data_IF_764660785237
#
_entry.id   IF_764660785237
#
_cell.length_a   1.000
_cell.length_b   1.000
_cell.length_c   1.000
_cell.angle_alpha   90.00
_cell.angle_beta   90.00
_cell.angle_gamma   90.00
#
_symmetry.space_group_name_H-M   'P 1'
#
loop_
_entity.id
_entity.type
_entity.pdbx_description
1 polymer ?
#
# COMPACT_ATOMS: atom_id res chain seq x y z
N UNK A 1 -1.21 -18.50 -0.61
CA UNK A 1 0.01 -17.91 0.18
C UNK A 1 -0.31 -18.02 1.48
N UNK A 2 -1.36 -18.40 1.89
CA UNK A 2 -1.46 -19.04 3.23
C UNK A 2 -1.00 -20.07 3.63
N UNK A 3 -1.15 -21.01 2.68
CA UNK A 3 -1.11 -22.42 2.67
C UNK A 3 0.98 -22.90 2.77
N UNK A 4 1.67 -21.34 2.39
CA UNK A 4 3.12 -22.02 2.21
C UNK A 4 3.63 -20.84 3.08
N UNK A 5 2.95 -20.34 4.07
CA UNK A 5 3.83 -19.54 4.71
C UNK A 5 4.22 -18.07 4.89
N UNK A 6 4.69 -17.87 3.23
CA UNK A 6 5.10 -16.68 2.59
C UNK A 6 4.54 -15.39 3.47
N UNK A 7 3.35 -15.33 3.16
CA UNK A 7 2.75 -14.11 4.03
C UNK A 7 3.98 -13.82 4.86
N UNK A 8 3.84 -14.69 5.95
CA UNK A 8 4.28 -14.85 7.30
C UNK A 8 6.21 -14.56 7.60
N UNK A 9 6.27 -15.59 6.54
CA UNK A 9 7.74 -14.78 6.51
C UNK A 9 8.27 -13.42 5.81
N UNK A 10 7.72 -12.70 4.86
CA UNK A 10 7.50 -11.48 4.38
C UNK A 10 7.29 -10.74 6.19
N UNK A 11 6.17 -10.76 6.48
CA UNK A 11 6.18 -10.17 7.62
C UNK A 11 6.76 -10.11 8.73
N UNK A 12 7.52 -11.15 9.09
CA UNK A 12 8.64 -11.43 9.80
C UNK A 12 9.48 -10.78 9.65
N UNK A 13 10.16 -11.06 7.86
CA UNK A 13 11.28 -9.51 7.35
C UNK A 13 11.32 -8.63 7.47
N UNK A 14 10.26 -7.44 7.00
CA UNK A 14 9.73 -6.51 7.31
C UNK A 14 9.89 -5.91 9.48
N UNK A 15 9.15 -6.83 9.61
CA UNK A 15 9.25 -6.28 11.24
C UNK A 15 10.58 -6.33 11.89
N UNK A 16 11.25 -7.37 11.36
CA UNK A 16 12.72 -7.47 11.63
C UNK A 16 13.31 -5.99 11.35
N UNK A 17 13.61 -5.90 10.23
CA UNK A 17 14.54 -4.61 9.33
C UNK A 17 13.76 -2.72 10.00
N UNK A 18 12.34 -3.11 10.34
CA UNK A 18 11.90 -2.12 10.99
C UNK A 18 12.04 -2.07 12.46
N UNK A 19 12.18 -2.71 13.07
CA UNK A 19 12.88 -2.94 14.54
C UNK A 19 14.15 -2.53 14.62
N UNK A 20 15.01 -2.48 14.06
CA UNK A 20 16.44 -2.06 14.05
C UNK A 20 16.56 -0.58 13.87
N UNK A 21 15.40 -0.04 12.89
CA UNK A 21 15.84 1.93 12.50
C UNK A 21 14.72 2.19 13.25
N UNK A 22 13.58 1.77 13.60
CA UNK A 22 12.73 2.91 14.52
C UNK A 22 12.39 2.50 15.65
N UNK A 23 12.47 3.76 16.23
CA UNK A 23 11.53 4.06 17.75
C UNK A 23 10.22 3.03 17.77
N UNK A 24 9.80 2.27 19.19
CA UNK A 24 9.04 1.76 19.16
C UNK A 24 7.30 2.11 19.11
N UNK A 25 7.54 3.67 19.56
CA UNK A 25 6.29 4.58 19.21
C UNK A 25 6.27 4.92 17.84
N UNK A 26 7.10 4.78 16.71
CA UNK A 26 7.10 5.09 15.23
C UNK A 26 6.70 3.34 14.71
N UNK A 27 7.03 2.77 14.94
CA UNK A 27 7.29 1.09 14.43
C UNK A 27 5.80 0.93 13.64
N UNK A 28 4.97 1.37 14.42
CA UNK A 28 3.45 0.71 13.82
C UNK A 28 3.18 1.61 12.83
N UNK A 29 3.26 2.97 12.37
CA UNK A 29 3.11 4.47 11.47
C UNK A 29 3.86 3.79 10.52
N UNK A 30 5.47 3.40 11.04
CA UNK A 30 6.47 3.02 9.81
C UNK A 30 6.06 1.69 8.94
N UNK A 31 5.86 0.86 9.70
CA UNK A 31 5.11 -0.45 8.77
C UNK A 31 3.75 0.29 8.07
N UNK A 32 2.52 0.71 8.98
CA UNK A 32 1.45 1.55 7.91
C UNK A 32 2.33 1.65 6.63
N UNK A 33 3.18 2.97 6.83
CA UNK A 33 3.64 3.80 5.79
C UNK A 33 4.23 2.62 4.28
N UNK A 34 4.54 1.50 4.97
CA UNK A 34 5.50 0.83 4.62
C UNK A 34 4.80 -0.20 3.08
N UNK A 35 3.63 -0.41 4.17
CA UNK A 35 2.47 -1.65 3.40
C UNK A 35 1.62 -0.77 2.51
N UNK A 36 1.65 0.45 2.77
CA UNK A 36 1.42 1.54 2.02
C UNK A 36 1.67 1.50 0.68
N UNK A 37 3.03 2.15 1.00
CA UNK A 37 4.27 2.19 -0.47
C UNK A 37 3.93 0.90 -1.49
N UNK A 38 4.18 -0.15 -0.91
CA UNK A 38 4.28 -2.06 -1.24
C UNK A 38 2.65 -1.30 -2.14
N UNK A 39 1.95 -1.52 -1.52
CA UNK A 39 0.56 -2.23 -2.14
C UNK A 39 0.40 -1.12 -3.33
N UNK A 40 0.87 0.73 -2.79
CA UNK A 40 0.36 1.45 -4.25
C UNK A 40 1.36 1.35 -5.78
N UNK A 41 2.78 0.43 -4.93
CA UNK A 41 3.36 0.11 -6.17
C UNK A 41 2.96 -1.05 -6.94
N UNK A 42 2.07 -2.07 -6.23
CA UNK A 42 2.07 -2.75 -6.79
C UNK A 42 0.91 -2.68 -7.73
N UNK A 43 -0.39 -1.70 -7.67
CA UNK A 43 -1.70 -1.54 -8.08
C UNK A 43 -1.17 -0.65 -9.11
N UNK A 44 0.15 -0.14 -9.25
CA UNK A 44 0.25 0.51 -10.91
C UNK A 44 0.71 -0.67 -12.04
N UNK A 45 1.04 -1.65 -11.30
CA UNK A 45 0.98 -2.56 -12.75
C UNK A 45 0.31 -4.00 -12.77
N UNK A 46 -0.44 -4.24 -11.26
CA UNK A 46 -1.82 -5.08 -11.14
C UNK A 46 -2.86 -4.70 -11.19
N UNK A 47 -3.98 -5.47 -11.22
CA UNK A 47 -5.06 -4.85 -10.70
C UNK A 47 -5.75 -4.47 -9.35
N UNK A 48 -6.36 -3.57 -9.08
CA UNK A 48 -6.52 -3.25 -7.62
C UNK A 48 -7.04 -4.15 -6.90
N UNK A 49 -7.79 -5.17 -7.35
CA UNK A 49 -8.26 -6.98 -6.41
C UNK A 49 -7.26 -7.14 -6.61
N UNK A 50 -6.17 -7.39 -7.54
CA UNK A 50 -5.41 -8.04 -7.34
C UNK A 50 -3.98 -7.80 -6.10
N UNK A 51 -4.10 -6.57 -5.78
CA UNK A 51 -3.19 -5.99 -5.52
C UNK A 51 -3.48 -6.04 -3.98
N UNK A 52 -4.79 -5.88 -3.62
CA UNK A 52 -5.52 -6.30 -2.36
C UNK A 52 -5.71 -7.62 -1.89
N UNK A 53 -6.09 -8.60 -3.03
CA UNK A 53 -5.28 -10.12 -2.61
C UNK A 53 -4.03 -10.22 -2.13
N UNK A 54 -3.22 -10.02 -2.95
CA UNK A 54 -1.65 -10.19 -2.47
C UNK A 54 -1.49 -9.27 -1.11
N UNK A 55 -1.99 -8.23 -0.95
CA UNK A 55 -1.19 -7.52 0.19
C UNK A 55 -2.20 -7.62 1.29
N UNK A 56 -3.48 -7.56 1.69
CA UNK A 56 -4.29 -7.90 2.80
C UNK A 56 -3.56 -9.08 3.84
N UNK A 57 -3.44 -10.34 3.16
CA UNK A 57 -2.64 -11.53 4.37
C UNK A 57 -1.61 -10.89 4.54
N UNK A 58 -0.41 -10.17 3.99
CA UNK A 58 0.50 -9.75 4.62
C UNK A 58 0.34 -8.93 5.85
N UNK A 59 -0.33 -7.97 5.09
CA UNK A 59 -0.93 -6.84 6.44
C UNK A 59 -1.68 -7.72 7.81
N UNK A 60 -2.29 -8.44 7.51
CA UNK A 60 -2.82 -8.95 8.56
C UNK A 60 -1.52 -10.09 9.33
N UNK A 61 -0.42 -10.67 8.48
CA UNK A 61 0.57 -11.06 9.16
C UNK A 61 1.53 -10.49 9.77
N UNK A 62 1.75 -9.10 9.27
CA UNK A 62 2.11 -8.30 10.25
C UNK A 62 1.47 -7.51 11.35
N UNK A 63 0.44 -7.53 11.36
CA UNK A 63 0.00 -7.25 12.36
C UNK A 63 -0.40 -8.26 14.02
N UNK A 64 -0.67 -9.35 13.36
CA UNK A 64 -0.32 -10.48 14.00
C UNK A 64 1.29 -10.64 14.60
N UNK A 65 2.45 -10.64 13.98
CA UNK A 65 3.52 -10.91 14.40
C UNK A 65 3.86 -9.44 15.91
N UNK A 66 3.45 -8.01 15.09
CA UNK A 66 3.68 -7.01 16.32
C UNK A 66 2.69 -6.89 17.45
N UNK A 67 1.31 -7.90 17.05
CA UNK A 67 0.59 -7.96 18.01
C UNK A 67 -0.73 -6.96 18.32
N UNK A 68 -0.72 -6.40 17.10
CA UNK A 68 -1.55 -5.00 16.70
C UNK A 68 -2.92 -5.17 16.05
N UNK A 69 -3.79 -4.67 16.17
CA UNK A 69 -4.72 -4.62 15.46
C UNK A 69 -4.93 -4.80 14.01
N UNK A 70 -5.07 -5.63 13.11
CA UNK A 70 -4.85 -5.63 11.52
C UNK A 70 -5.57 -4.30 11.15
N UNK A 71 -6.70 -4.20 11.55
CA UNK A 71 -7.79 -3.43 10.82
C UNK A 71 -6.94 -2.09 9.92
N UNK A 72 -6.04 -0.98 10.96
CA UNK A 72 -5.56 0.05 10.23
C UNK A 72 -4.56 -0.80 9.04
N UNK A 73 -3.96 -1.66 8.96
CA UNK A 73 -3.08 -1.58 7.95
C UNK A 73 -4.15 -2.30 6.89
N UNK A 74 -4.99 -2.83 7.08
CA UNK A 74 -6.15 -3.74 5.81
C UNK A 74 -6.64 -2.47 5.44
N UNK A 75 -7.52 -1.43 6.13
CA UNK A 75 -7.70 -0.58 5.56
C UNK A 75 -7.06 0.99 4.82
N UNK A 76 -5.38 0.93 5.30
CA UNK A 76 -4.33 1.22 4.16
C UNK A 76 -4.08 0.88 3.20
N UNK A 77 -3.71 -0.80 3.00
CA UNK A 77 -4.16 -1.71 1.88
C UNK A 77 -4.94 -1.59 0.70
N UNK A 78 -6.38 -1.00 1.25
CA UNK A 78 -7.30 -1.00 0.92
C UNK A 78 -7.29 0.04 -0.37
N UNK A 79 -6.92 1.31 0.58
CA UNK A 79 -7.04 2.82 -0.27
C UNK A 79 -5.85 2.69 -0.87
N UNK A 80 -4.66 2.21 -0.82
CA UNK A 80 -3.42 2.25 -1.46
C UNK A 80 -3.48 1.46 -2.69
N UNK A 81 -4.18 0.56 -2.91
CA UNK A 81 -4.78 -0.09 -3.75
C UNK A 81 -5.07 0.65 -4.76
N UNK A 82 -6.31 1.51 -4.43
CA UNK A 82 -6.66 2.35 -5.27
C UNK A 82 -6.10 3.66 -5.99
N UNK A 83 -5.37 3.73 -4.97
CA UNK A 83 -4.22 4.89 -5.60
C UNK A 83 -3.50 4.64 -6.56
N UNK A 84 -3.94 4.18 -7.51
CA UNK A 84 -3.06 3.81 -9.23
C UNK A 84 -3.23 5.53 -10.19
N UNK A 85 -2.54 5.86 -9.88
CA UNK A 85 -2.49 7.38 -10.39
C UNK A 85 -1.33 7.83 -11.15
N UNK A 86 0.08 7.20 -11.17
CA UNK A 86 1.15 7.47 -11.60
C UNK A 86 1.16 6.75 -13.07
N UNK A 87 0.83 5.67 -13.76
CA UNK A 87 0.90 5.27 -14.71
C UNK A 87 -0.82 4.85 -15.60
N UNK A 88 -0.72 4.93 -16.71
CA UNK A 88 -1.90 4.80 -18.01
C UNK A 88 -2.39 2.77 -17.49
N UNK A 89 -1.47 2.19 -17.03
CA UNK A 89 -2.15 1.02 -17.38
C UNK A 89 -2.17 0.38 -15.72
N UNK A 90 -2.47 0.85 -14.56
CA UNK A 90 -2.77 0.19 -13.29
C UNK A 90 -4.10 -0.11 -13.26
N UNK A 91 -4.98 0.91 -14.00
CA UNK A 91 -6.28 0.91 -14.04
C UNK A 91 -7.42 1.04 -15.03
N UNK A 92 -8.09 0.73 -15.57
CA UNK A 92 -8.93 0.52 -16.73
C UNK A 92 -9.17 1.76 -17.64
N UNK A 93 -9.92 2.99 -16.66
CA UNK A 93 -10.31 3.72 -16.97
C UNK A 93 -8.99 4.63 -17.43
N UNK A 94 -7.87 5.23 -16.56
CA UNK A 94 -6.41 5.61 -17.05
C UNK A 94 -6.35 4.98 -18.82
N UNK A 95 -5.97 3.14 -18.56
CA UNK A 95 -5.78 3.03 -19.64
C UNK A 95 -6.58 3.41 -20.76
N UNK A 96 -8.12 3.46 -21.13
CA UNK A 96 -8.83 4.36 -21.96
C UNK A 96 -8.59 5.31 -22.78
N UNK A 97 -8.47 6.06 -21.37
CA UNK A 97 -8.50 7.80 -21.23
C UNK A 97 -6.99 7.89 -21.92
N UNK A 98 -5.64 7.09 -21.58
CA UNK A 98 -4.82 7.31 -22.34
C UNK A 98 -4.77 6.66 -24.02
N UNK A 99 -5.49 5.84 -23.99
CA UNK A 99 -5.26 5.33 -25.74
C UNK A 99 -6.47 6.53 -26.52
N UNK A 100 -7.27 7.07 -26.20
CA UNK A 100 -8.66 8.27 -26.74
C UNK A 100 -7.89 9.35 -26.47
N UNK A 101 -7.53 10.12 -25.67
CA UNK A 101 -7.46 11.10 -25.26
C UNK A 101 -5.80 11.68 -25.83
N UNK A 102 -5.17 11.20 -26.40
CA UNK A 102 -3.57 11.77 -26.75
C UNK A 102 -2.45 11.49 -25.62
N UNK A 103 -2.84 11.29 -24.59
CA UNK A 103 -2.03 11.70 -23.47
C UNK A 103 -1.08 10.79 -23.47
N UNK A 104 0.45 11.39 -23.08
CA UNK A 104 1.80 10.65 -23.01
C UNK A 104 2.04 10.18 -21.73
N UNK A 105 2.79 8.85 -21.73
CA UNK A 105 2.78 8.07 -20.44
C UNK A 105 3.67 8.90 -19.12
N UNK A 106 4.24 9.97 -19.59
CA UNK A 106 4.65 10.90 -18.44
C UNK A 106 3.90 11.90 -18.00
N UNK A 107 2.49 11.86 -18.90
CA UNK A 107 1.58 13.11 -18.12
C UNK A 107 0.80 12.29 -16.99
N UNK A 108 0.67 11.32 -16.93
CA UNK A 108 0.08 10.65 -15.80
C UNK A 108 1.10 10.53 -14.85
N UNK A 109 2.11 10.16 -15.26
CA UNK A 109 3.17 10.36 -14.06
C UNK A 109 3.18 11.86 -13.42
N UNK A 110 2.89 12.84 -13.69
CA UNK A 110 3.80 13.94 -13.60
C UNK A 110 2.20 14.18 -12.58
N UNK A 111 1.34 13.70 -13.09
CA UNK A 111 0.06 14.33 -12.08
C UNK A 111 -0.21 13.26 -10.94
N UNK A 112 -0.26 12.01 -11.93
CA UNK A 112 -0.40 10.73 -10.65
C UNK A 112 0.51 10.48 -9.36
N UNK A 113 1.90 11.36 -9.70
CA UNK A 113 2.97 10.96 -8.85
C UNK A 113 2.52 12.18 -7.60
N UNK A 114 2.26 12.87 -7.68
CA UNK A 114 2.01 14.49 -6.74
C UNK A 114 0.25 14.04 -6.12
N UNK A 115 -0.33 13.35 -6.60
CA UNK A 115 -1.65 12.61 -5.96
C UNK A 115 -1.12 11.12 -5.44
N UNK A 116 -0.63 10.22 -5.84
CA UNK A 116 -0.26 9.49 -4.36
C UNK A 116 0.77 9.85 -3.36
N UNK A 117 0.91 11.17 -3.57
CA UNK A 117 1.74 11.08 -2.57
C UNK A 117 1.07 12.10 -1.51
N UNK A 118 -0.02 12.62 -1.93
CA UNK A 118 -0.81 13.26 -1.01
C UNK A 118 -2.04 11.96 -0.05
N UNK A 119 -2.32 11.10 -1.23
CA UNK A 119 -2.88 9.87 -0.92
C UNK A 119 -2.32 9.45 0.58
N UNK A 120 -1.20 8.74 0.18
CA UNK A 120 -0.12 8.34 0.94
C UNK A 120 -0.17 9.72 2.46
N UNK A 121 0.18 10.84 2.34
CA UNK A 121 0.02 11.88 3.48
C UNK A 121 -0.91 11.06 4.08
N UNK A 122 -2.02 11.11 3.30
CA UNK A 122 -3.44 11.68 4.17
C UNK A 122 -3.81 9.97 4.93
N UNK A 123 -3.40 9.42 4.43
CA UNK A 123 -3.64 7.81 4.72
C UNK A 123 -3.23 7.37 6.20
N UNK A 124 -1.89 7.92 5.93
CA UNK A 124 -0.83 7.52 6.95
C UNK A 124 -0.98 8.28 8.11
N UNK A 125 -1.67 9.62 7.70
CA UNK A 125 -1.98 10.47 9.14
C UNK A 125 -3.50 10.26 10.09
N UNK A 126 -4.24 9.87 8.78
CA UNK A 126 -5.82 9.56 9.21
C UNK A 126 -5.76 8.35 9.86
N UNK A 127 -5.55 7.76 9.33
CA UNK A 127 -5.97 5.81 9.91
C UNK A 127 -5.51 5.73 11.05
N UNK A 128 -4.11 6.49 11.85
CA UNK A 128 -3.84 5.85 13.22
C UNK A 128 -4.75 6.70 14.32
N UNK A 129 -5.54 7.95 13.45
CA UNK A 129 -6.43 8.55 14.01
C UNK A 129 -7.86 7.64 14.51
N UNK A 130 -8.33 6.83 13.53
CA UNK A 130 -9.64 6.25 13.49
C UNK A 130 -9.25 4.69 14.15
N UNK A 131 -8.06 4.35 14.24
CA UNK A 131 -8.15 3.08 14.59
C UNK A 131 -6.36 3.27 15.53
N UNK A 132 -6.52 2.95 17.18
CA UNK A 132 -5.30 2.74 17.77
C UNK A 132 -4.71 1.28 16.94
N UNK A 133 -3.36 1.66 17.49
CA UNK A 133 -2.28 0.29 17.18
C UNK A 133 -1.98 -0.52 18.71
#
# INVERSE_FOLDING_TARGET
MDSTGASLLIAESMTGLVGQFAPAHLQNVIMLALIYVITSTFTEFLSNNAAVALMVPIAIGIAATIGVDPRPFVVASCIAASASFATPIGYQTNTYVYGVGGYRFVDFTKVGLPLNLICFAVTVAVVPIFWDF
#
